data_IF_629259412391
#
_entry.id   IF_629259412391
#
_cell.length_a   1.000
_cell.length_b   1.000
_cell.length_c   1.000
_cell.angle_alpha   90.00
_cell.angle_beta   90.00
_cell.angle_gamma   90.00
#
_symmetry.space_group_name_H-M   'P 1'
#
loop_
_entity.id
_entity.type
_entity.pdbx_description
1 polymer ?
#
# COMPACT_ATOMS: atom_id res chain seq x y z
N UNK A 1 -5.53 20.13 7.72
CA UNK A 1 -4.97 18.99 8.03
C UNK A 1 -4.63 18.27 8.75
N UNK A 2 -4.16 19.23 10.02
CA UNK A 2 -3.16 18.95 11.08
C UNK A 2 -3.24 18.55 12.50
N UNK A 3 -5.01 17.71 12.13
CA UNK A 3 -5.22 17.37 13.60
C UNK A 3 -6.10 16.37 13.17
N UNK A 4 -6.72 15.45 14.23
CA UNK A 4 -7.65 14.59 14.09
C UNK A 4 -9.27 14.69 14.12
N UNK A 5 -9.48 13.84 12.95
CA UNK A 5 -11.03 14.24 12.73
C UNK A 5 -11.99 13.05 12.76
N UNK A 6 -13.25 12.70 13.33
CA UNK A 6 -14.22 12.10 13.38
C UNK A 6 -14.59 11.93 12.68
N UNK A 7 -14.79 10.37 11.42
CA UNK A 7 -15.51 10.59 10.10
C UNK A 7 -16.91 10.61 10.97
N UNK A 8 -18.03 11.60 10.21
CA UNK A 8 -19.24 11.41 10.80
C UNK A 8 -20.20 10.85 10.56
N UNK A 9 -20.08 9.89 9.72
CA UNK A 9 -20.72 8.62 9.12
C UNK A 9 -20.32 7.13 8.82
N UNK A 10 -19.39 6.45 9.83
CA UNK A 10 -19.17 5.75 10.39
C UNK A 10 -20.09 4.62 10.88
N UNK A 11 -20.82 3.45 9.99
CA UNK A 11 -21.36 2.60 9.93
C UNK A 11 -21.54 1.64 11.61
N UNK A 12 -19.99 1.73 12.15
CA UNK A 12 -19.74 1.07 13.83
C UNK A 12 -18.43 1.53 14.27
N UNK A 13 -18.99 1.75 15.40
CA UNK A 13 -17.92 2.89 16.33
C UNK A 13 -17.58 3.91 15.76
N UNK A 14 -16.81 4.69 16.52
CA UNK A 14 -15.91 6.13 16.25
C UNK A 14 -14.78 5.83 15.16
N UNK A 15 -14.66 5.90 14.53
CA UNK A 15 -13.50 6.22 13.43
C UNK A 15 -13.07 7.49 13.09
N UNK A 16 -11.55 7.85 13.60
CA UNK A 16 -10.97 8.71 13.51
C UNK A 16 -9.83 8.96 11.87
N UNK A 17 -9.96 9.71 11.19
CA UNK A 17 -8.89 9.95 9.88
C UNK A 17 -7.71 11.04 10.58
N UNK A 18 -6.46 10.55 9.80
CA UNK A 18 -5.65 11.72 10.07
C UNK A 18 -5.83 11.93 8.37
N UNK A 19 -4.84 13.30 8.48
CA UNK A 19 -4.73 13.80 6.39
C UNK A 19 -3.26 13.88 6.25
N UNK A 20 -3.06 13.32 5.03
CA UNK A 20 -1.70 13.73 4.59
C UNK A 20 -1.56 15.00 4.79
N UNK A 21 -0.06 15.81 5.01
CA UNK A 21 0.50 16.40 4.81
C UNK A 21 0.93 16.77 3.33
N UNK A 22 0.64 17.90 2.49
CA UNK A 22 0.93 18.24 1.31
C UNK A 22 2.86 18.51 1.30
N UNK A 23 3.00 19.45 2.31
CA UNK A 23 4.20 19.92 2.53
C UNK A 23 5.53 18.83 2.68
N UNK A 24 5.50 18.44 3.95
CA UNK A 24 6.65 17.22 3.76
C UNK A 24 6.37 15.95 2.98
N UNK A 25 5.29 15.50 2.28
CA UNK A 25 5.33 14.88 1.18
C UNK A 25 5.70 15.34 0.17
N UNK A 26 5.14 16.58 -0.32
CA UNK A 26 6.07 17.32 -1.55
C UNK A 26 7.54 17.00 -1.89
N UNK A 27 8.11 17.59 -0.28
CA UNK A 27 9.29 17.80 -0.14
C UNK A 27 10.21 16.23 -0.20
N UNK A 28 9.65 14.94 -0.59
CA UNK A 28 10.16 14.00 -0.18
C UNK A 28 9.81 13.01 -2.26
N UNK A 29 8.79 13.28 -2.39
CA UNK A 29 8.08 13.06 -3.80
C UNK A 29 8.31 13.16 -4.95
N UNK A 30 8.65 14.78 -5.01
CA UNK A 30 8.72 15.93 -5.74
C UNK A 30 10.17 14.93 -6.74
N UNK A 31 9.60 14.49 -8.23
CA UNK A 31 10.73 14.14 -9.20
C UNK A 31 11.54 15.49 -9.26
N UNK A 32 11.70 16.81 -9.30
CA UNK A 32 12.31 17.50 -9.56
C UNK A 32 13.13 18.42 -8.51
N UNK A 33 12.46 18.33 -7.32
CA UNK A 33 13.01 18.96 -5.75
C UNK A 33 13.05 17.81 -4.86
N UNK A 34 12.82 16.90 -4.83
CA UNK A 34 12.64 15.76 -3.81
C UNK A 34 13.94 15.53 -3.80
N UNK A 35 14.69 15.00 -2.15
CA UNK A 35 15.44 14.59 -1.77
C UNK A 35 16.10 13.31 -2.42
N UNK A 36 15.11 12.22 -2.91
CA UNK A 36 15.61 10.94 -3.71
C UNK A 36 16.86 11.34 -4.76
N UNK A 37 16.44 12.19 -5.75
CA UNK A 37 17.11 12.97 -6.76
C UNK A 37 18.54 13.53 -6.54
N UNK A 38 18.77 13.82 -5.21
CA UNK A 38 20.12 14.51 -5.26
C UNK A 38 21.32 13.71 -5.69
N UNK A 39 22.08 14.35 -6.43
CA UNK A 39 23.51 13.69 -7.22
C UNK A 39 24.43 13.07 -6.67
N UNK A 40 24.24 12.96 -5.40
CA UNK A 40 25.36 11.95 -4.30
C UNK A 40 24.50 10.59 -4.04
N UNK A 41 23.40 10.51 -4.60
CA UNK A 41 22.44 9.02 -4.00
C UNK A 41 22.80 8.50 -5.13
N UNK A 42 22.28 6.77 -5.10
CA UNK A 42 22.32 5.95 -5.90
C UNK A 42 21.90 5.62 -6.66
N UNK A 43 22.33 5.78 -7.99
CA UNK A 43 21.52 5.53 -9.48
C UNK A 43 20.68 4.34 -9.12
N UNK A 44 19.55 3.96 -8.89
CA UNK A 44 18.48 2.77 -9.15
C UNK A 44 18.38 2.58 -10.64
N UNK A 45 18.48 3.28 -11.32
CA UNK A 45 18.39 2.19 -13.06
C UNK A 45 19.56 2.16 -13.71
N UNK A 46 20.64 2.77 -13.05
CA UNK A 46 22.30 2.24 -13.93
C UNK A 46 22.88 0.38 -12.86
N UNK A 47 22.72 -0.44 -13.32
CA UNK A 47 22.67 -1.43 -12.84
C UNK A 47 23.94 -2.36 -13.73
N UNK A 48 24.87 -3.17 -13.23
CA UNK A 48 25.85 -3.59 -13.54
C UNK A 48 25.77 -4.89 -13.98
N UNK A 49 25.58 -5.69 -15.23
CA UNK A 49 26.12 -6.62 -15.85
C UNK A 49 27.05 -7.24 -15.76
N UNK A 50 27.41 -8.58 -15.40
CA UNK A 50 26.82 -9.37 -14.42
C UNK A 50 26.60 -9.02 -13.38
N UNK A 51 25.71 -9.02 -13.01
CA UNK A 51 25.73 -9.23 -11.21
C UNK A 51 24.59 -8.75 -10.29
N UNK A 52 23.92 -7.54 -10.81
CA UNK A 52 22.61 -6.41 -10.30
C UNK A 52 23.39 -5.85 -9.57
N UNK A 53 24.43 -4.96 -9.56
CA UNK A 53 24.71 -4.28 -8.51
C UNK A 53 24.93 -2.87 -8.96
N UNK A 54 24.14 -2.19 -8.11
CA UNK A 54 24.18 -0.70 -8.51
C UNK A 54 25.46 -0.03 -8.21
N UNK A 55 26.50 0.82 -9.03
CA UNK A 55 27.47 1.36 -8.91
C UNK A 55 27.75 2.74 -9.04
N UNK A 56 26.91 3.29 -9.45
CA UNK A 56 26.99 4.67 -9.87
C UNK A 56 26.03 5.82 -9.22
N UNK A 57 26.52 6.89 -8.73
CA UNK A 57 25.35 7.93 -8.05
C UNK A 57 24.44 8.47 -9.20
N UNK A 58 23.16 9.30 -8.81
CA UNK A 58 22.41 9.85 -9.67
C UNK A 58 22.84 10.99 -10.59
N UNK A 59 24.17 11.79 -10.06
CA UNK A 59 24.96 12.40 -10.66
C UNK A 59 24.44 14.00 -11.67
N UNK A 60 22.73 13.96 -11.48
CA UNK A 60 22.19 15.02 -12.08
C UNK A 60 20.66 14.51 -12.90
N UNK A 61 19.79 14.86 -12.96
CA UNK A 61 18.42 14.86 -13.13
C UNK A 61 18.36 14.63 -15.20
N UNK A 62 19.83 15.28 -16.06
CA UNK A 62 19.80 15.58 -17.77
C UNK A 62 20.81 14.58 -17.79
N UNK A 63 21.35 14.04 -16.63
CA UNK A 63 23.47 12.67 -17.02
C UNK A 63 22.51 11.61 -17.44
N UNK A 64 22.98 11.51 -19.03
CA UNK A 64 22.78 10.00 -19.33
C UNK A 64 23.37 8.57 -18.92
N UNK A 65 22.81 7.30 -18.90
CA UNK A 65 23.49 6.48 -17.72
C UNK A 65 24.78 6.17 -18.33
N UNK A 66 25.73 6.46 -19.39
CA UNK A 66 26.81 6.81 -19.93
C UNK A 66 27.89 7.54 -18.93
N UNK A 67 27.31 8.50 -18.74
CA UNK A 67 27.90 9.27 -18.00
C UNK A 67 27.43 9.74 -16.34
N UNK A 68 27.17 8.64 -15.87
CA UNK A 68 26.60 8.52 -14.59
C UNK A 68 28.23 7.91 -13.78
N UNK A 69 28.53 9.34 -12.22
CA UNK A 69 29.76 9.20 -12.22
C UNK A 69 29.38 7.69 -10.86
N UNK A 70 31.05 7.08 -10.59
CA UNK A 70 30.66 6.80 -9.30
C UNK A 70 29.84 6.73 -7.75
N UNK A 71 29.71 5.68 -7.61
CA UNK A 71 28.91 6.15 -6.09
C UNK A 71 30.13 6.36 -5.05
N UNK A 72 29.51 7.24 -3.74
CA UNK A 72 30.59 7.88 -2.86
C UNK A 72 30.16 6.89 -1.76
N UNK A 73 29.52 6.51 -0.76
CA UNK A 73 28.96 6.23 0.25
C UNK A 73 28.76 7.18 1.06
N UNK A 74 30.12 7.41 1.50
CA UNK A 74 30.35 8.45 2.85
C UNK A 74 29.59 9.87 2.52
N UNK A 75 29.62 10.47 1.28
CA UNK A 75 29.02 11.45 0.39
C UNK A 75 27.41 11.52 0.91
N UNK A 76 26.86 10.13 0.24
CA UNK A 76 25.78 9.75 0.16
C UNK A 76 25.20 9.97 1.62
N UNK A 77 25.75 9.10 2.80
CA UNK A 77 25.47 9.09 3.74
C UNK A 77 25.32 10.06 4.80
N UNK A 78 26.32 11.09 4.67
CA UNK A 78 26.68 12.93 4.78
C UNK A 78 25.49 13.79 4.43
N UNK A 79 24.81 13.51 3.23
CA UNK A 79 23.88 14.10 2.46
C UNK A 79 22.79 13.43 3.18
N UNK A 80 22.34 12.35 3.34
CA UNK A 80 21.28 11.84 3.94
C UNK A 80 20.66 12.34 5.27
N UNK A 81 21.88 12.39 6.27
CA UNK A 81 21.57 13.27 7.59
C UNK A 81 21.75 14.75 7.25
N UNK A 82 21.85 15.45 6.72
CA UNK A 82 21.46 17.26 6.04
C UNK A 82 20.54 17.19 5.65
N UNK A 83 19.58 16.62 5.23
CA UNK A 83 18.38 16.20 4.32
C UNK A 83 17.33 16.03 5.60
N UNK A 84 17.98 14.93 6.23
CA UNK A 84 17.30 14.51 7.96
C UNK A 84 17.19 15.58 8.47
N UNK A 85 18.27 16.21 8.43
CA UNK A 85 18.24 17.77 9.67
C UNK A 85 16.92 18.95 9.02
N UNK A 86 17.26 19.09 7.79
CA UNK A 86 16.08 19.86 6.57
C UNK A 86 14.85 19.78 6.96
N UNK A 87 14.22 18.15 6.84
CA UNK A 87 13.10 17.83 6.80
C UNK A 87 12.82 18.20 8.24
N UNK A 88 13.80 17.92 9.41
CA UNK A 88 12.94 18.05 10.91
C UNK A 88 13.04 19.51 10.88
N UNK A 89 13.69 20.36 10.45
CA UNK A 89 12.79 21.79 10.02
C UNK A 89 12.11 22.29 9.67
N UNK A 90 11.59 21.78 8.49
CA UNK A 90 10.36 21.87 7.88
C UNK A 90 9.37 21.49 8.81
N UNK A 91 9.38 20.28 9.36
CA UNK A 91 8.40 19.91 10.59
C UNK A 91 8.09 20.76 11.11
N UNK A 92 8.94 21.51 12.30
CA UNK A 92 8.85 22.19 12.92
C UNK A 92 8.36 23.37 12.51
N UNK A 93 8.67 23.95 11.26
CA UNK A 93 8.03 25.31 10.58
C UNK A 93 6.45 24.95 10.59
N UNK A 94 6.31 23.58 9.71
CA UNK A 94 5.02 23.52 9.30
C UNK A 94 4.18 23.68 11.00
N UNK A 95 4.41 23.27 12.05
CA UNK A 95 4.13 23.38 13.27
C UNK A 95 3.62 24.50 13.82
N UNK A 96 5.07 25.42 13.63
CA UNK A 96 4.76 26.86 14.02
C UNK A 96 3.66 27.44 13.19
N UNK A 97 3.27 26.93 12.30
CA UNK A 97 2.45 27.92 11.89
C UNK A 97 1.33 27.59 11.64
N UNK A 98 0.30 25.90 12.50
CA UNK A 98 -0.77 25.63 12.82
C UNK A 98 -0.77 26.42 14.28
N UNK A 99 -2.58 26.90 14.14
CA UNK A 99 -2.89 27.04 15.36
C UNK A 99 -3.39 26.02 16.42
N UNK A 100 -2.91 26.32 17.66
CA UNK A 100 -2.93 25.06 18.80
C UNK A 100 -2.34 25.16 19.86
N UNK A 101 -2.80 24.19 20.81
CA UNK A 101 -2.09 24.28 22.09
C UNK A 101 -1.38 23.39 22.34
N UNK A 102 -0.72 22.84 21.23
CA UNK A 102 -0.10 21.61 21.05
C UNK A 102 -0.44 19.66 20.76
N UNK A 103 -1.66 20.61 20.39
CA UNK A 103 -2.94 18.79 20.03
C UNK A 103 -2.67 18.42 17.86
N UNK A 104 -2.08 19.25 18.15
CA UNK A 104 -1.09 19.22 16.23
C UNK A 104 -0.57 17.61 15.88
N UNK A 105 -1.18 17.44 14.82
CA UNK A 105 -0.29 16.25 14.15
C UNK A 105 0.20 16.26 13.11
N UNK A 106 1.44 15.95 12.14
CA UNK A 106 1.66 16.09 10.79
C UNK A 106 1.79 14.61 10.67
N UNK A 107 1.28 14.10 9.36
CA UNK A 107 1.07 12.66 8.70
C UNK A 107 1.63 12.85 7.91
N UNK A 108 2.74 12.33 7.02
CA UNK A 108 3.43 12.09 6.34
C UNK A 108 3.86 10.35 5.76
N UNK A 109 2.92 9.80 5.30
CA UNK A 109 2.58 8.32 4.26
C UNK A 109 3.70 8.23 3.11
N UNK A 110 4.06 6.97 3.24
CA UNK A 110 5.02 6.67 1.97
C UNK A 110 4.96 5.66 2.02
N UNK A 111 4.88 4.86 0.67
CA UNK A 111 5.36 3.84 -0.28
C UNK A 111 6.82 3.02 0.81
N UNK A 112 6.88 1.99 1.64
CA UNK A 112 7.71 1.79 2.71
C UNK A 112 9.16 1.10 1.74
N UNK A 113 8.72 0.81 0.34
CA UNK A 113 9.97 0.62 -0.35
C UNK A 113 10.52 1.97 -1.25
N UNK A 114 9.76 2.97 -1.05
CA UNK A 114 10.45 4.07 -1.17
C UNK A 114 12.34 4.55 -0.26
N UNK A 115 11.66 3.36 0.75
CA UNK A 115 12.97 3.95 1.84
C UNK A 115 13.81 2.41 1.50
N UNK A 116 15.02 2.77 0.94
CA UNK A 116 16.08 1.27 0.79
C UNK A 116 16.36 1.22 -0.58
N UNK A 117 14.84 0.73 -1.44
CA UNK A 117 14.98 0.25 -2.91
C UNK A 117 14.76 1.27 -3.94
N UNK A 118 13.47 1.97 -3.90
CA UNK A 118 14.04 3.28 -4.60
C UNK A 118 14.64 4.32 -4.43
N UNK A 119 14.62 4.89 -3.25
CA UNK A 119 16.03 5.41 -2.60
C UNK A 119 16.86 5.34 -1.56
N UNK A 120 18.11 4.13 -1.70
CA UNK A 120 18.99 3.66 -1.44
C UNK A 120 19.11 4.01 0.15
N UNK A 121 19.20 5.22 0.47
CA UNK A 121 19.87 6.22 1.38
C UNK A 121 18.64 6.62 2.32
N UNK A 122 17.74 6.15 1.89
CA UNK A 122 16.27 6.35 2.59
C UNK A 122 16.05 5.91 4.13
N UNK A 123 16.36 4.71 4.33
CA UNK A 123 16.80 3.96 5.56
C UNK A 123 17.86 4.81 6.78
N UNK A 124 18.84 5.08 6.04
CA UNK A 124 19.50 6.12 6.98
C UNK A 124 19.20 7.76 6.90
N UNK A 125 18.48 8.49 6.29
CA UNK A 125 17.56 9.34 6.69
C UNK A 125 16.65 9.11 7.06
N UNK A 126 15.88 7.88 7.44
CA UNK A 126 14.90 8.03 8.54
C UNK A 126 15.39 7.73 9.61
N UNK A 127 16.46 7.31 9.82
CA UNK A 127 17.11 6.69 11.00
C UNK A 127 17.78 8.10 11.61
N UNK A 128 18.34 8.84 10.55
CA UNK A 128 18.75 10.62 11.13
C UNK A 128 17.49 11.19 11.28
N UNK A 129 16.53 11.41 11.05
CA UNK A 129 15.19 12.45 10.65
C UNK A 129 14.67 12.09 12.31
N UNK A 130 14.93 10.61 12.76
CA UNK A 130 14.50 10.66 14.07
C UNK A 130 15.66 10.96 15.27
N UNK A 131 16.54 10.74 14.75
CA UNK A 131 17.67 11.65 15.93
C UNK A 131 17.62 12.95 15.94
N UNK A 132 17.11 13.59 14.90
CA UNK A 132 17.53 15.21 14.30
C UNK A 132 16.13 15.44 15.06
N UNK A 133 14.88 14.69 15.42
CA UNK A 133 13.86 14.95 16.00
C UNK A 133 13.75 15.60 17.78
N UNK A 134 15.08 14.45 18.04
CA UNK A 134 15.10 14.61 19.52
C UNK A 134 15.48 16.04 20.33
N UNK A 135 15.00 16.66 21.29
CA UNK A 135 14.94 17.77 21.76
C UNK A 135 14.46 19.13 20.76
N UNK A 136 13.39 19.22 19.91
CA UNK A 136 12.97 19.51 19.17
C UNK A 136 11.15 19.89 19.64
N UNK A 137 11.19 20.63 18.92
CA UNK A 137 9.43 21.21 19.65
C UNK A 137 8.55 20.25 18.77
N UNK A 138 8.97 19.23 17.97
CA UNK A 138 7.60 18.45 17.02
C UNK A 138 8.73 16.85 17.32
N UNK A 139 7.61 16.13 18.26
CA UNK A 139 8.12 14.72 18.25
C UNK A 139 7.40 13.65 17.24
N UNK A 140 8.46 12.64 17.16
CA UNK A 140 8.01 11.86 16.76
C UNK A 140 6.77 10.99 17.68
N UNK A 141 5.41 10.33 17.29
CA UNK A 141 4.40 9.78 17.70
C UNK A 141 4.22 8.49 16.62
N UNK A 142 3.16 7.29 17.18
CA UNK A 142 2.50 6.33 16.56
C UNK A 142 0.98 7.10 16.43
N UNK A 143 0.16 6.91 15.65
CA UNK A 143 -0.88 7.42 15.42
C UNK A 143 -1.91 6.88 16.71
N UNK A 144 -1.75 5.37 17.56
CA UNK A 144 -2.58 5.51 18.61
C UNK A 144 -2.36 6.05 19.63
N UNK A 145 -0.92 6.39 20.24
CA UNK A 145 -0.55 7.43 21.20
C UNK A 145 -1.07 8.57 21.02
N UNK A 146 -1.04 9.24 20.06
CA UNK A 146 -1.59 10.82 19.61
C UNK A 146 -3.32 10.80 19.81
N UNK A 147 -3.89 9.09 18.73
CA UNK A 147 -5.44 9.71 18.95
C UNK A 147 -5.65 9.56 20.86
N UNK A 148 -5.04 8.56 21.07
CA UNK A 148 -5.24 8.48 22.79
C UNK A 148 -4.84 9.77 23.21
N UNK A 149 -4.01 10.23 23.47
CA UNK A 149 -3.60 11.44 23.86
C UNK A 149 -4.41 13.39 23.51
N UNK A 150 -5.06 12.75 22.26
CA UNK A 150 -5.77 13.84 21.54
C UNK A 150 -7.29 13.38 20.85
N UNK A 151 -8.18 12.65 21.55
CA UNK A 151 -9.40 12.26 20.24
C UNK A 151 -9.95 13.13 19.32
N UNK A 152 -10.39 12.25 18.46
CA UNK A 152 -10.83 13.22 17.44
C UNK A 152 -11.98 13.80 17.73
N UNK A 153 -12.40 15.26 17.88
CA UNK A 153 -13.49 15.30 18.45
C UNK A 153 -14.13 16.27 17.29
N UNK A 154 -14.02 17.05 16.31
CA UNK A 154 -14.04 17.68 15.51
C UNK A 154 -14.25 16.74 14.49
N UNK A 155 -16.19 16.68 13.99
CA UNK A 155 -16.63 16.03 12.97
C UNK A 155 -15.48 16.07 11.05
N UNK A 156 -15.65 15.40 10.45
CA UNK A 156 -15.56 15.32 9.03
C UNK A 156 -16.15 14.54 8.52
N UNK A 157 -17.03 14.76 7.35
CA UNK A 157 -17.57 14.30 6.19
C UNK A 157 -16.39 13.91 5.21
N UNK A 158 -15.84 12.81 4.75
CA UNK A 158 -15.00 12.33 3.91
C UNK A 158 -15.84 12.17 2.56
N UNK A 159 -15.28 13.31 1.54
CA UNK A 159 -15.40 12.72 0.06
C UNK A 159 -14.54 11.30 -0.55
N UNK A 160 -15.52 11.12 -1.51
CA UNK A 160 -15.21 10.16 -2.45
C UNK A 160 -13.51 10.11 -2.87
N UNK A 161 -12.90 9.27 -3.05
CA UNK A 161 -11.65 9.70 -3.43
C UNK A 161 -10.41 8.74 -3.15
N UNK A 162 -8.98 9.02 -3.58
CA UNK A 162 -7.74 8.01 -3.25
C UNK A 162 -6.74 9.24 -3.15
N UNK A 163 -5.77 8.30 -2.54
CA UNK A 163 -4.61 8.89 -2.92
C UNK A 163 -3.74 8.89 -3.88
N UNK A 164 -4.14 8.15 -5.03
CA UNK A 164 -3.62 7.72 -6.32
C UNK A 164 -3.60 9.36 -7.60
N UNK A 165 -3.43 8.76 -8.75
CA UNK A 165 -3.73 9.96 -9.71
C UNK A 165 -5.05 10.40 -10.10
N UNK A 166 -4.98 11.60 -9.75
CA UNK A 166 -6.56 12.66 -9.91
C UNK A 166 -7.15 12.69 -8.23
N UNK A 167 -6.84 11.93 -6.99
CA UNK A 167 -7.25 11.96 -6.34
C UNK A 167 -8.26 11.08 -6.14
N UNK A 168 -8.79 10.66 -7.36
CA UNK A 168 -10.17 10.01 -7.27
C UNK A 168 -9.47 8.26 -8.17
N UNK A 169 -10.93 8.11 -8.79
CA UNK A 169 -10.65 6.22 -8.72
C UNK A 169 -9.90 5.67 -10.22
N UNK A 170 -9.73 6.80 -11.03
CA UNK A 170 -9.32 6.60 -12.79
C UNK A 170 -8.32 5.84 -13.05
N UNK A 171 -7.45 5.77 -11.67
CA UNK A 171 -6.36 4.67 -11.71
C UNK A 171 -6.57 3.44 -11.47
N UNK A 172 -7.42 2.75 -11.21
CA UNK A 172 -8.26 1.56 -11.06
C UNK A 172 -9.95 1.49 -12.03
N UNK A 173 -10.60 2.04 -12.06
CA UNK A 173 -11.24 2.01 -12.73
C UNK A 173 -11.36 2.65 -14.09
N UNK A 174 -11.05 2.40 -15.36
CA UNK A 174 -10.72 3.01 -16.59
C UNK A 174 -11.32 1.62 -17.30
N UNK A 175 -11.33 2.33 -19.05
CA UNK A 175 -11.67 1.47 -19.93
C UNK A 175 -10.65 0.16 -20.01
N UNK A 176 -9.29 0.32 -19.73
CA UNK A 176 -8.20 -0.77 -19.13
C UNK A 176 -8.86 -1.80 -18.32
N UNK A 177 -9.53 -1.26 -17.55
CA UNK A 177 -9.52 -1.90 -16.27
C UNK A 177 -11.29 -2.72 -16.68
N UNK A 178 -12.19 -1.96 -16.65
CA UNK A 178 -13.20 -2.21 -16.57
C UNK A 178 -13.89 -3.64 -17.04
N UNK A 179 -12.89 -4.47 -17.58
CA UNK A 179 -13.38 -5.84 -17.63
C UNK A 179 -13.24 -6.83 -16.32
N UNK A 180 -12.01 -5.86 -15.47
CA UNK A 180 -11.57 -6.71 -13.98
C UNK A 180 -13.06 -7.22 -13.50
N UNK A 181 -13.75 -6.03 -13.06
CA UNK A 181 -14.60 -5.52 -12.78
C UNK A 181 -16.03 -6.33 -12.69
N UNK A 182 -16.27 -6.53 -14.24
CA UNK A 182 -17.00 -7.01 -14.64
C UNK A 182 -16.71 -8.81 -14.25
N UNK A 183 -15.64 -9.35 -14.12
CA UNK A 183 -15.35 -10.74 -13.45
C UNK A 183 -15.64 -10.71 -12.02
N UNK A 184 -15.34 -9.57 -11.50
CA UNK A 184 -15.07 -9.53 -10.03
C UNK A 184 -16.40 -9.62 -9.66
N UNK A 185 -17.50 -9.29 -10.05
CA UNK A 185 -19.04 -8.89 -9.46
C UNK A 185 -19.50 -10.39 -9.35
N UNK A 186 -18.80 -10.96 -10.81
CA UNK A 186 -20.07 -12.14 -10.89
C UNK A 186 -19.53 -13.44 -9.74
N UNK A 187 -18.10 -13.36 -9.91
CA UNK A 187 -17.01 -14.32 -8.32
C UNK A 187 -17.50 -13.94 -7.33
N UNK A 188 -18.07 -12.86 -6.95
CA UNK A 188 -18.56 -12.08 -5.18
C UNK A 188 -19.87 -12.69 -4.97
N UNK A 189 -20.96 -12.13 -6.20
CA UNK A 189 -21.76 -13.17 -5.95
C UNK A 189 -21.90 -14.49 -5.79
N UNK A 190 -21.42 -15.01 -6.70
CA UNK A 190 -21.29 -16.57 -6.40
C UNK A 190 -20.41 -17.12 -4.84
N UNK A 191 -19.58 -16.47 -4.50
CA UNK A 191 -19.06 -16.78 -3.19
C UNK A 191 -19.90 -16.98 -2.09
N UNK A 192 -20.44 -15.54 -2.33
CA UNK A 192 -21.63 -15.30 -1.41
C UNK A 192 -22.48 -15.97 -1.16
N UNK A 193 -23.18 -16.82 -2.34
CA UNK A 193 -24.60 -17.75 -2.27
C UNK A 193 -24.09 -18.97 -1.64
N UNK A 194 -22.77 -19.67 -2.33
CA UNK A 194 -22.28 -20.82 -1.64
C UNK A 194 -21.96 -20.69 -0.55
N UNK A 195 -21.26 -19.79 0.08
CA UNK A 195 -21.06 -19.78 1.57
C UNK A 195 -21.53 -20.31 2.77
N UNK A 196 -22.92 -19.71 2.88
CA UNK A 196 -23.64 -20.51 4.19
C UNK A 196 -24.04 -21.96 4.21
N UNK A 197 -24.28 -22.53 3.20
CA UNK A 197 -24.53 -23.54 3.07
C UNK A 197 -22.84 -24.67 3.34
N UNK A 198 -21.97 -24.25 2.47
CA UNK A 198 -20.76 -24.43 1.96
C UNK A 198 -19.90 -24.69 4.08
N UNK A 199 -20.47 -23.72 4.55
CA UNK A 199 -19.70 -23.33 5.71
C UNK A 199 -20.25 -24.50 6.83
N UNK A 200 -21.88 -24.09 6.64
CA UNK A 200 -22.30 -25.62 7.49
C UNK A 200 -21.74 -26.91 7.29
N UNK A 201 -21.39 -26.95 6.22
CA UNK A 201 -20.89 -28.59 5.43
C UNK A 201 -19.77 -28.65 5.84
N UNK A 202 -19.04 -29.73 6.70
CA UNK A 202 -17.90 -29.95 7.67
C UNK A 202 -16.80 -29.96 6.12
N UNK A 203 -17.29 -31.23 5.20
CA UNK A 203 -16.62 -31.65 3.80
C UNK A 203 -16.11 -30.15 2.82
N UNK A 204 -16.97 -29.26 3.00
CA UNK A 204 -17.22 -28.27 2.24
C UNK A 204 -15.73 -27.40 2.37
N UNK A 205 -15.92 -27.25 3.82
CA UNK A 205 -15.29 -25.91 4.11
C UNK A 205 -13.82 -25.98 3.96
N UNK A 206 -12.74 -26.98 3.63
CA UNK A 206 -11.49 -26.67 2.57
C UNK A 206 -11.86 -25.90 1.32
N UNK A 207 -12.94 -26.74 0.44
CA UNK A 207 -12.99 -25.73 -0.67
C UNK A 207 -13.69 -24.07 -0.34
N UNK A 208 -14.55 -23.85 0.53
CA UNK A 208 -15.04 -22.67 0.78
C UNK A 208 -13.69 -21.80 1.07
N UNK A 209 -12.44 -22.28 1.85
CA UNK A 209 -11.26 -21.46 2.42
C UNK A 209 -10.76 -20.94 1.31
N UNK A 210 -10.15 -22.14 0.85
CA UNK A 210 -9.36 -21.95 -0.50
C UNK A 210 -10.24 -21.00 -1.77
N UNK A 211 -11.40 -21.30 -1.79
CA UNK A 211 -12.38 -19.66 -2.76
C UNK A 211 -12.15 -18.77 -2.34
N UNK A 212 -12.32 -18.48 -1.34
CA UNK A 212 -12.32 -17.36 -0.25
C UNK A 212 -10.90 -16.60 -0.65
N UNK A 213 -9.45 -17.40 -0.69
CA UNK A 213 -8.15 -16.95 -0.86
C UNK A 213 -8.23 -16.69 -2.67
N UNK A 214 -8.63 -17.24 -3.46
CA UNK A 214 -8.40 -17.21 -4.55
C UNK A 214 -9.31 -15.95 -4.85
N UNK A 215 -10.39 -15.87 -4.38
CA UNK A 215 -10.98 -14.67 -4.33
C UNK A 215 -10.55 -13.30 -3.99
N UNK A 216 -9.99 -13.58 -2.77
CA UNK A 216 -9.34 -12.34 -2.15
C UNK A 216 -7.70 -11.73 -2.76
N UNK A 217 -7.11 -13.38 -3.53
CA UNK A 217 -6.06 -12.55 -4.42
C UNK A 217 -6.69 -11.87 -6.13
N UNK A 218 -7.88 -12.64 -6.09
CA UNK A 218 -8.44 -11.43 -7.53
C UNK A 218 -9.00 -10.32 -6.97
N UNK A 219 -9.19 -10.04 -6.30
CA UNK A 219 -9.75 -8.66 -5.88
C UNK A 219 -8.11 -7.42 -5.31
N UNK A 220 -7.24 -8.20 -5.51
CA UNK A 220 -5.81 -7.44 -5.28
C UNK A 220 -6.13 -6.05 -6.28
N UNK A 221 -5.77 -4.96 -5.46
CA UNK A 221 -6.15 -3.63 -6.65
C UNK A 221 -4.64 -3.37 -7.06
N UNK A 222 -3.48 -4.10 -6.99
CA UNK A 222 -2.43 -4.01 -7.90
C UNK A 222 -2.63 -4.75 -9.63
N UNK A 223 -3.20 -5.34 -9.50
CA UNK A 223 -3.63 -5.71 -11.18
C UNK A 223 -4.32 -4.90 -11.87
N UNK A 224 -5.22 -4.18 -11.29
CA UNK A 224 -5.64 -2.56 -11.80
C UNK A 224 -4.64 -1.53 -12.18
N UNK A 225 -3.89 -1.43 -10.90
CA UNK A 225 -2.79 -0.24 -10.99
C UNK A 225 -1.24 -0.70 -11.89
N UNK A 226 -1.01 -2.51 -11.82
CA UNK A 226 -0.03 -2.72 -13.03
C UNK A 226 -0.83 -2.53 -14.52
N UNK A 227 -1.59 -2.72 -14.71
CA UNK A 227 -2.63 -2.90 -15.97
C UNK A 227 -2.61 -1.24 -16.37
N UNK A 228 -3.04 -0.01 -15.55
CA UNK A 228 -3.04 0.85 -15.46
C UNK A 228 -1.72 1.96 -16.04
N UNK A 229 -0.50 1.42 -15.42
CA UNK A 229 0.67 1.95 -15.41
C UNK A 229 1.36 1.02 -16.23
N UNK A 230 0.91 0.18 -16.81
CA UNK A 230 1.52 0.06 -18.11
C UNK A 230 2.67 -0.92 -18.04
N UNK A 231 3.24 -1.18 -16.37
CA UNK A 231 4.57 -1.78 -16.11
C UNK A 231 4.57 -3.21 -16.63
N UNK A 232 4.03 -4.12 -16.38
CA UNK A 232 3.87 -5.41 -16.51
C UNK A 232 2.48 -6.35 -17.03
N UNK A 233 1.73 -5.48 -17.73
CA UNK A 233 0.85 -5.84 -18.22
C UNK A 233 0.22 -7.32 -18.31
N UNK A 234 0.76 -7.49 -19.13
CA UNK A 234 0.24 -9.47 -19.48
C UNK A 234 0.71 -10.62 -18.22
N UNK A 235 1.37 -9.57 -17.07
CA UNK A 235 2.03 -10.46 -15.89
C UNK A 235 0.65 -10.34 -15.31
N UNK A 236 -0.25 -9.16 -15.22
CA UNK A 236 -1.23 -9.14 -14.19
C UNK A 236 -2.26 -9.19 -14.47
N UNK A 237 -2.84 -9.31 -15.93
CA UNK A 237 -3.91 -10.11 -16.69
C UNK A 237 -3.82 -11.46 -16.69
N UNK A 238 -2.77 -12.00 -16.60
CA UNK A 238 -2.55 -13.52 -16.87
C UNK A 238 -2.76 -14.58 -14.82
N UNK A 239 -2.15 -13.18 -14.12
CA UNK A 239 -2.14 -13.52 -12.64
C UNK A 239 -4.00 -13.27 -12.03
N UNK A 240 -4.55 -12.34 -12.49
CA UNK A 240 -6.00 -11.93 -12.78
C UNK A 240 -7.05 -13.12 -13.27
N UNK A 241 -6.79 -13.21 -14.16
CA UNK A 241 -7.37 -14.69 -14.96
C UNK A 241 -7.15 -15.68 -14.02
N UNK A 242 -5.94 -16.20 -13.81
CA UNK A 242 -5.53 -17.42 -12.88
C UNK A 242 -6.38 -17.63 -11.44
N UNK A 243 -6.74 -16.40 -11.10
CA UNK A 243 -7.21 -16.44 -9.42
C UNK A 243 -8.59 -16.67 -9.96
N UNK A 244 -9.13 -15.59 -11.14
CA UNK A 244 -10.67 -15.65 -10.67
C UNK A 244 -11.27 -17.00 -11.89
N UNK A 245 -10.57 -17.69 -12.20
CA UNK A 245 -10.62 -18.86 -12.59
C UNK A 245 -10.70 -20.21 -12.08
N UNK A 246 -9.34 -20.74 -10.85
CA UNK A 246 -9.45 -21.11 -9.93
C UNK A 246 -10.81 -20.38 -8.68
N UNK A 247 -10.87 -19.33 -8.52
CA UNK A 247 -11.99 -19.35 -7.53
C UNK A 247 -13.58 -19.62 -8.28
N UNK A 248 -13.67 -19.44 -9.46
CA UNK A 248 -15.23 -20.11 -9.93
C UNK A 248 -15.12 -21.36 -10.05
N UNK A 249 -14.28 -21.99 -10.47
CA UNK A 249 -14.35 -23.76 -10.27
C UNK A 249 -14.41 -23.94 -8.96
N UNK A 250 -13.88 -23.59 -8.07
CA UNK A 250 -14.17 -23.71 -6.56
C UNK A 250 -15.86 -23.54 -6.17
N UNK A 251 -16.10 -22.18 -6.16
CA UNK A 251 -17.78 -22.09 -6.18
C UNK A 251 -18.55 -22.71 -7.40
N UNK A 252 -18.39 -23.00 -8.54
CA UNK A 252 -19.07 -24.06 -8.82
C UNK A 252 -19.41 -25.22 -8.18
N UNK A 253 -18.03 -26.00 -7.80
CA UNK A 253 -17.83 -27.00 -7.19
C UNK A 253 -18.53 -27.01 -5.71
N UNK A 254 -18.50 -26.00 -5.07
CA UNK A 254 -19.20 -26.02 -4.01
C UNK A 254 -20.68 -25.64 -4.33
N UNK A 255 -21.43 -25.36 -5.15
CA UNK A 255 -22.40 -24.92 -6.20
C UNK A 255 -23.83 -26.16 -5.85
N UNK A 256 -22.43 -27.05 -6.75
CA UNK A 256 -22.71 -28.23 -7.46
C UNK A 256 -22.80 -29.34 -6.57
N UNK A 257 -22.60 -29.44 -5.35
CA UNK A 257 -22.05 -30.17 -4.19
C UNK A 257 -21.00 -31.39 -4.42
N UNK A 258 -20.33 -31.09 -5.19
CA UNK A 258 -19.09 -32.15 -6.01
C UNK A 258 -17.82 -32.18 -4.70
N UNK A 259 -18.15 -32.26 -3.40
CA UNK A 259 -17.20 -31.79 -2.69
C UNK A 259 -16.01 -33.00 -2.69
N UNK A 260 -16.07 -34.21 -2.71
CA UNK A 260 -14.71 -34.57 -3.16
C UNK A 260 -13.98 -34.32 -4.03
N UNK A 261 -14.41 -33.53 -5.70
CA UNK A 261 -13.58 -32.90 -6.29
C UNK A 261 -13.29 -31.39 -6.04
N UNK A 262 -13.93 -30.99 -5.11
CA UNK A 262 -13.69 -29.51 -4.51
C UNK A 262 -12.38 -29.71 -3.58
N UNK A 263 -12.43 -30.61 -2.69
CA UNK A 263 -11.49 -30.94 -1.51
C UNK A 263 -10.03 -31.02 -2.55
N UNK A 264 -10.12 -31.86 -3.73
CA UNK A 264 -9.22 -32.13 -4.36
C UNK A 264 -8.49 -31.29 -4.82
N UNK A 265 -9.08 -30.32 -5.53
CA UNK A 265 -8.69 -28.97 -6.28
C UNK A 265 -8.25 -27.67 -5.00
N UNK A 266 -8.89 -28.08 -4.32
CA UNK A 266 -8.69 -26.93 -2.70
C UNK A 266 -7.32 -27.30 -2.34
N UNK A 267 -6.42 -28.85 -2.05
CA UNK A 267 -5.33 -29.22 -1.85
C UNK A 267 -4.61 -28.89 -2.80
N UNK A 268 -4.96 -29.17 -4.20
CA UNK A 268 -3.90 -28.67 -5.53
C UNK A 268 -3.65 -27.20 -5.00
N UNK A 269 -4.40 -26.29 -5.29
CA UNK A 269 -4.36 -24.97 -5.15
C UNK A 269 -3.80 -24.53 -4.50
N UNK A 270 -3.95 -25.50 -2.73
CA UNK A 270 -3.92 -24.41 -1.47
C UNK A 270 -1.28 -25.10 -1.79
N UNK A 271 -0.84 -25.89 -2.69
CA UNK A 271 0.48 -25.49 -3.06
C UNK A 271 1.19 -24.26 -2.99
N UNK A 272 0.37 -23.82 -4.02
CA UNK A 272 0.63 -22.19 -4.76
C UNK A 272 0.11 -21.36 -3.74
N UNK A 273 -1.33 -21.14 -3.13
CA UNK A 273 -1.98 -19.87 -2.58
C UNK A 273 -2.76 -20.65 -1.07
N UNK A 274 -1.72 -20.64 -0.03
CA UNK A 274 -2.13 -20.64 1.31
C UNK A 274 -1.78 -20.02 2.25
N UNK A 275 -2.79 -18.54 1.80
CA UNK A 275 -2.52 -17.61 2.67
C UNK A 275 -3.61 -17.52 3.71
N UNK A 276 -3.40 -16.54 4.48
CA UNK A 276 -4.94 -16.62 5.32
C UNK A 276 -5.54 -17.94 6.35
N UNK A 277 -4.54 -18.19 6.38
CA UNK A 277 -4.66 -19.52 7.53
C UNK A 277 -6.38 -19.78 8.53
N UNK A 278 -6.86 -18.50 8.94
CA UNK A 278 -8.08 -18.00 9.57
C UNK A 278 -9.17 -17.75 8.69
N UNK A 279 -9.05 -17.80 7.51
CA UNK A 279 -10.29 -17.01 6.07
C UNK A 279 -11.86 -17.87 6.65
N UNK A 280 -11.78 -18.71 6.77
CA UNK A 280 -13.41 -19.46 7.36
C UNK A 280 -13.93 -18.95 8.87
N UNK A 281 -12.73 -18.42 9.56
CA UNK A 281 -13.64 -17.47 10.56
C UNK A 281 -14.06 -16.53 10.03
N UNK A 282 -13.11 -15.52 9.49
CA UNK A 282 -13.45 -14.05 8.87
C UNK A 282 -14.66 -14.65 8.32
N UNK A 283 -14.76 -15.10 7.05
CA UNK A 283 -16.15 -15.70 6.25
C UNK A 283 -17.40 -15.98 7.38
N UNK A 284 -17.19 -16.68 8.71
CA UNK A 284 -18.24 -16.97 9.54
C UNK A 284 -18.56 -15.37 10.19
N UNK A 285 -17.91 -14.65 10.20
CA UNK A 285 -17.73 -13.65 11.21
C UNK A 285 -18.76 -12.38 10.00
N UNK A 286 -18.18 -12.45 8.53
CA UNK A 286 -19.05 -11.33 7.63
C UNK A 286 -20.14 -11.84 7.63
N UNK A 287 -20.63 -13.18 7.60
CA UNK A 287 -22.07 -13.96 8.05
C UNK A 287 -22.78 -13.56 8.78
N UNK A 288 -22.42 -13.28 9.99
CA UNK A 288 -23.30 -13.25 10.98
C UNK A 288 -23.62 -11.90 11.41
N UNK A 289 -23.03 -10.59 10.35
CA UNK A 289 -23.10 -9.50 10.84
C UNK A 289 -22.57 -8.18 11.46
#
# INVERSE_FOLDING_TARGET
PYRAYRVSRAARGSVAALVRDPRSSMQIWSRHQGYPGDESYLEFHKIRWPGGLKLWRVSGANVDLGAKRPYEPRVAHDRAAGHASHFAHLLESVAQEQPGNGDGVIVAPFDTELFGHWWFEGADFLAATYRALRGRSVRAVTASQHLEAHPATTGLQLAEGSWGANGDHSMWLNDRTAWTWKRLASLEEGFWDAAPAALASTPARPALAQAARELLLAQSSDWQFIISTGAVVDYAERRFTLHCDDAERLIKALAGGELEAAGRLADELARRDDLFPNVLAQVAEALAG
#
